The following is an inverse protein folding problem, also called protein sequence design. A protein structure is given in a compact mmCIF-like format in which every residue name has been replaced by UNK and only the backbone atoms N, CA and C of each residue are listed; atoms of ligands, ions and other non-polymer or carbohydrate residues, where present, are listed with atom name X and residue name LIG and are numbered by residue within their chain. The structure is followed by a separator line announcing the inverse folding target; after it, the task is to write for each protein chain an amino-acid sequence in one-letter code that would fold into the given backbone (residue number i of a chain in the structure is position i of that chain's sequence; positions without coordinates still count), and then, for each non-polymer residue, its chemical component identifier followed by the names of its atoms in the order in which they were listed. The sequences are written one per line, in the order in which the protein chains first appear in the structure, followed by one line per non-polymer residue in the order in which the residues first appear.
data_IF_266858026899
#
_entry.id   IF_266858026899
#
_cell.length_a   1.000
_cell.length_b   1.000
_cell.length_c   1.000
_cell.angle_alpha   90.00
_cell.angle_beta   90.00
_cell.angle_gamma   90.00
#
_symmetry.space_group_name_H-M   'P 1'
#
loop_
_entity.id
_entity.type
_entity.pdbx_description
1 polymer ?
#
# COMPACT_ATOMS: atom_id res chain seq x y z
N UNK A 1 -15.47 18.32 16.78
CA UNK A 1 -15.92 18.90 15.25
C UNK A 1 -17.13 18.28 15.37
N UNK A 2 -18.87 18.60 14.90
CA UNK A 2 -19.23 17.77 14.54
C UNK A 2 -19.03 16.90 13.12
N UNK A 3 -19.21 15.22 13.98
CA UNK A 3 -18.99 14.07 12.51
C UNK A 3 -20.19 14.18 11.45
N UNK A 4 -19.35 14.77 10.28
CA UNK A 4 -20.28 14.66 9.09
C UNK A 4 -19.89 13.42 8.19
N UNK A 5 -19.69 12.18 9.03
CA UNK A 5 -19.25 11.26 8.21
C UNK A 5 -20.48 10.23 8.52
N UNK A 6 -21.05 9.65 6.91
CA UNK A 6 -22.34 8.78 6.68
C UNK A 6 -21.77 7.44 6.05
N UNK A 7 -22.37 6.58 6.78
CA UNK A 7 -22.40 5.41 5.97
C UNK A 7 -23.56 4.67 5.64
N UNK A 8 -23.77 3.69 4.53
CA UNK A 8 -24.78 2.87 4.50
C UNK A 8 -24.31 1.76 3.39
N UNK A 9 -24.73 0.33 3.97
CA UNK A 9 -24.57 -0.31 3.19
C UNK A 9 -26.13 -0.82 2.29
N UNK A 10 -25.78 -0.97 1.12
CA UNK A 10 -27.32 -1.54 0.72
C UNK A 10 -27.62 -3.37 0.82
N UNK A 11 -28.15 -3.55 0.49
CA UNK A 11 -29.00 -4.48 0.24
C UNK A 11 -28.09 -5.55 -0.25
N UNK A 12 -27.42 -5.33 -1.27
CA UNK A 12 -26.35 -6.07 -2.16
C UNK A 12 -24.57 -6.32 -1.29
N UNK A 13 -24.98 -5.61 -0.65
CA UNK A 13 -23.44 -5.82 0.21
C UNK A 13 -22.64 -4.52 0.63
N UNK A 14 -22.90 -3.50 -0.99
CA UNK A 14 -22.13 -2.93 -1.55
C UNK A 14 -21.86 -1.62 -0.38
N UNK A 15 -21.21 -1.38 0.38
CA UNK A 15 -20.74 0.02 1.44
C UNK A 15 -20.43 1.19 0.85
N UNK A 16 -21.24 2.43 1.07
CA UNK A 16 -21.16 3.64 0.81
C UNK A 16 -20.75 4.81 2.03
N UNK A 17 -19.49 5.36 1.97
CA UNK A 17 -19.16 6.24 3.25
C UNK A 17 -18.47 7.46 2.79
N UNK A 18 -19.12 8.70 2.99
CA UNK A 18 -19.02 9.76 2.51
C UNK A 18 -18.64 10.62 3.54
N UNK A 19 -17.55 11.94 3.78
CA UNK A 19 -17.46 12.88 4.58
C UNK A 19 -17.67 14.01 3.57
N UNK A 20 -18.92 15.02 4.15
CA UNK A 20 -19.19 16.02 3.82
C UNK A 20 -17.99 17.19 4.42
N UNK A 21 -17.47 17.72 3.95
CA UNK A 21 -16.61 19.26 3.52
C UNK A 21 -16.59 20.58 3.34
N UNK A 22 -17.28 21.20 4.52
CA UNK A 22 -17.59 22.96 4.18
C UNK A 22 -16.67 23.68 3.46
N UNK A 23 -16.95 24.19 2.34
CA UNK A 23 -16.27 25.22 1.86
C UNK A 23 -15.44 24.80 0.40
N UNK A 24 -15.50 23.69 0.48
CA UNK A 24 -14.86 23.03 -0.88
C UNK A 24 -15.73 22.90 -1.86
N UNK A 25 -15.67 23.20 -3.64
CA UNK A 25 -16.14 23.16 -5.03
C UNK A 25 -15.39 21.82 -5.00
N UNK A 26 -14.63 20.63 -4.52
CA UNK A 26 -14.35 20.29 -4.92
C UNK A 26 -15.09 18.49 -4.61
N UNK A 27 -14.97 17.36 -4.94
CA UNK A 27 -15.00 16.61 -4.06
C UNK A 27 -13.96 15.06 -4.53
N UNK A 28 -13.59 14.24 -3.73
CA UNK A 28 -12.60 13.17 -4.57
C UNK A 28 -13.60 12.22 -4.16
N UNK A 29 -13.85 11.07 -5.04
CA UNK A 29 -15.00 9.97 -5.39
C UNK A 29 -13.97 8.80 -5.39
N UNK A 30 -13.90 7.59 -4.63
CA UNK A 30 -13.34 6.19 -5.19
C UNK A 30 -14.28 4.87 -4.83
N UNK A 31 -14.15 4.14 -5.61
CA UNK A 31 -14.53 2.78 -5.83
C UNK A 31 -13.17 2.04 -5.39
N UNK A 32 -13.49 1.14 -4.24
CA UNK A 32 -12.65 -0.03 -3.91
C UNK A 32 -12.89 -1.01 -4.10
N UNK A 33 -12.14 -1.83 -4.77
CA UNK A 33 -12.46 -3.58 -4.50
C UNK A 33 -11.58 -4.03 -3.25
N UNK A 34 -12.23 -4.90 -2.06
CA UNK A 34 -11.73 -5.36 -1.02
C UNK A 34 -10.53 -6.43 -1.64
N UNK A 35 -10.19 -6.55 -2.75
CA UNK A 35 -9.20 -7.68 -3.23
C UNK A 35 -8.11 -6.87 -4.06
N UNK A 36 -7.12 -6.95 -3.52
CA UNK A 36 -5.31 -7.15 -4.56
C UNK A 36 -4.73 -8.41 -4.04
N UNK A 37 -3.38 -8.03 -4.75
CA UNK A 37 -2.26 -9.21 -5.01
C UNK A 37 -2.51 -10.43 -3.98
N UNK A 38 -2.41 -10.16 -2.77
CA UNK A 38 -2.59 -11.24 -1.99
C UNK A 38 -3.87 -12.34 -1.40
N UNK A 39 -5.10 -11.52 -2.02
CA UNK A 39 -6.20 -12.82 -2.46
C UNK A 39 -6.12 -13.71 -3.76
N UNK A 40 -4.90 -13.76 -4.37
CA UNK A 40 -4.54 -14.72 -5.77
C UNK A 40 -4.48 -15.86 -5.37
N UNK A 41 -4.97 -16.95 -6.38
CA UNK A 41 -3.97 -17.51 -5.82
C UNK A 41 -2.56 -17.97 -6.76
N UNK A 42 -1.36 -18.74 -7.20
CA UNK A 42 -0.21 -18.62 -7.35
C UNK A 42 -0.60 -18.60 -9.22
N UNK A 43 -1.59 -19.58 -9.24
CA UNK A 43 -2.28 -19.23 -10.74
C UNK A 43 -2.78 -18.19 -11.47
N UNK A 44 -3.12 -17.33 -10.53
CA UNK A 44 -3.98 -16.02 -10.98
C UNK A 44 -3.30 -14.72 -10.51
N UNK A 45 -1.48 -14.66 -10.01
CA UNK A 45 -1.15 -13.98 -9.78
C UNK A 45 -1.04 -13.10 -10.97
N UNK A 46 -1.05 -11.65 -10.39
CA UNK A 46 -1.21 -10.43 -10.74
C UNK A 46 -2.56 -10.13 -11.66
N UNK A 47 -3.49 -10.57 -11.56
CA UNK A 47 -4.74 -10.40 -12.19
C UNK A 47 -5.74 -9.43 -11.71
N UNK A 48 -5.63 -9.29 -10.02
CA UNK A 48 -5.85 -7.69 -9.92
C UNK A 48 -5.88 -6.32 -10.50
N UNK A 49 -4.22 -6.71 -10.59
CA UNK A 49 -3.62 -5.62 -11.58
C UNK A 49 -3.81 -5.85 -13.24
N UNK A 50 -3.84 -6.56 -13.60
CA UNK A 50 -4.22 -6.87 -15.14
C UNK A 50 -5.53 -6.14 -15.33
N UNK A 51 -6.91 -6.51 -14.52
CA UNK A 51 -7.62 -5.90 -14.08
C UNK A 51 -8.27 -4.25 -14.41
N UNK A 52 -7.13 -3.96 -13.08
CA UNK A 52 -6.88 -2.50 -13.12
C UNK A 52 -7.06 -2.08 -14.21
N UNK A 53 -5.92 -2.27 -14.89
CA UNK A 53 -5.83 -2.07 -15.93
C UNK A 53 -6.38 -1.87 -17.39
N UNK A 54 -7.25 -3.09 -17.41
CA UNK A 54 -7.89 -3.57 -18.61
C UNK A 54 -9.25 -2.57 -18.62
N UNK A 55 -9.89 -2.35 -17.56
CA UNK A 55 -10.70 -1.72 -17.08
C UNK A 55 -11.17 -0.50 -18.07
N UNK A 56 -9.79 0.12 -18.16
CA UNK A 56 -9.79 1.42 -18.86
C UNK A 56 -10.48 1.26 -20.80
N UNK A 57 -10.04 0.12 -20.69
CA UNK A 57 -9.91 -0.32 -23.01
C UNK A 57 -11.36 -0.54 -23.07
N UNK A 58 -12.21 -0.17 -22.32
CA UNK A 58 -13.72 0.00 -22.88
C UNK A 58 -14.96 -0.55 -21.91
N UNK A 59 -15.89 -0.31 -21.81
CA UNK A 59 -17.21 -0.90 -21.70
C UNK A 59 -18.49 -1.09 -22.67
N UNK A 60 -19.85 -1.75 -22.24
CA UNK A 60 -21.10 -1.73 -22.94
C UNK A 60 -21.23 -0.34 -23.53
N UNK A 61 -20.98 0.40 -22.43
CA UNK A 61 -21.54 1.80 -23.30
C UNK A 61 -20.23 2.91 -24.13
N UNK A 62 -19.18 2.79 -23.68
CA UNK A 62 -18.14 3.32 -23.81
C UNK A 62 -16.97 2.96 -24.53
N UNK A 63 -16.50 3.34 -25.63
CA UNK A 63 -15.07 2.72 -26.02
C UNK A 63 -13.88 3.41 -25.23
N UNK A 64 -12.87 2.88 -25.16
CA UNK A 64 -11.69 3.30 -24.39
C UNK A 64 -11.34 5.35 -24.34
N UNK A 65 -11.66 5.59 -26.02
CA UNK A 65 -11.49 6.80 -26.24
C UNK A 65 -12.17 7.95 -25.23
N UNK A 66 -13.59 6.94 -25.28
CA UNK A 66 -15.04 7.68 -24.96
C UNK A 66 -14.51 8.18 -23.25
N UNK A 67 -14.02 7.03 -22.70
CA UNK A 67 -13.55 7.09 -21.23
C UNK A 67 -12.44 8.41 -21.14
N UNK A 68 -11.42 8.28 -22.09
CA UNK A 68 -10.24 8.93 -21.66
C UNK A 68 -11.00 10.75 -22.07
N UNK A 69 -11.85 10.31 -23.21
CA UNK A 69 -12.34 12.38 -23.26
C UNK A 69 -13.06 12.69 -22.15
N UNK A 70 -14.26 11.45 -21.65
CA UNK A 70 -14.80 12.19 -20.35
C UNK A 70 -14.01 12.21 -19.74
N UNK A 71 -12.80 11.49 -19.29
CA UNK A 71 -12.13 11.95 -17.76
C UNK A 71 -11.97 13.41 -18.10
N UNK A 72 -10.68 13.35 -18.89
CA UNK A 72 -10.65 14.80 -19.36
C UNK A 72 -11.80 15.92 -19.44
N UNK A 73 -12.40 16.24 -19.80
CA UNK A 73 -13.85 16.58 -19.59
C UNK A 73 -14.23 17.30 -18.16
N UNK A 74 -14.17 15.89 -17.65
CA UNK A 74 -14.20 16.58 -15.91
C UNK A 74 -13.08 17.46 -15.09
N UNK A 75 -12.24 17.59 -16.06
CA UNK A 75 -10.74 18.26 -15.47
C UNK A 75 -10.47 17.93 -14.06
N UNK A 76 -10.52 16.24 -13.81
CA UNK A 76 -9.82 16.47 -12.55
C UNK A 76 -8.53 15.40 -12.31
N UNK A 77 -8.39 14.78 -11.50
CA UNK A 77 -7.43 13.52 -11.47
C UNK A 77 -7.98 12.57 -11.63
N UNK A 78 -7.72 11.50 -12.53
CA UNK A 78 -7.90 10.07 -12.42
C UNK A 78 -6.99 9.36 -11.68
N UNK A 79 -7.21 8.56 -11.08
CA UNK A 79 -5.59 7.48 -10.69
C UNK A 79 -6.31 5.96 -10.14
N UNK A 80 -5.83 4.89 -10.67
CA UNK A 80 -5.95 3.71 -10.02
C UNK A 80 -5.10 3.23 -9.72
N UNK A 81 -5.22 2.04 -8.43
CA UNK A 81 -3.44 1.64 -8.09
C UNK A 81 -3.84 0.15 -7.31
N UNK A 82 -3.08 -0.84 -7.79
CA UNK A 82 -3.04 -2.13 -6.94
C UNK A 82 -2.41 -2.39 -5.79
N UNK A 83 -2.81 -2.80 -4.50
CA UNK A 83 -1.38 -3.10 -3.76
C UNK A 83 -1.96 -4.68 -2.94
N UNK A 84 -1.09 -5.20 -2.31
CA UNK A 84 -1.57 -6.46 -1.79
C UNK A 84 -3.25 -7.15 -1.33
N UNK A 85 -3.49 -5.82 -0.05
CA UNK A 85 -5.04 -6.15 0.16
C UNK A 85 -6.25 -5.38 -0.48
N UNK A 86 -6.27 -4.56 -1.68
CA UNK A 86 -6.97 -3.73 -2.41
C UNK A 86 -6.66 -3.26 -3.76
N UNK A 87 -7.55 -3.05 -4.04
CA UNK A 87 -7.47 -2.20 -5.98
C UNK A 87 -8.27 -0.94 -5.64
N UNK A 88 -7.91 0.34 -5.69
CA UNK A 88 -8.76 1.61 -5.81
C UNK A 88 -8.73 2.32 -7.05
N UNK A 89 -9.91 2.85 -7.54
CA UNK A 89 -9.87 3.48 -8.65
C UNK A 89 -10.62 5.09 -8.09
N UNK A 90 -9.73 6.05 -7.85
CA UNK A 90 -10.28 7.12 -7.26
C UNK A 90 -10.19 8.86 -8.47
N UNK A 91 -11.22 9.31 -8.07
CA UNK A 91 -11.19 10.72 -9.20
C UNK A 91 -11.43 12.20 -8.58
N UNK A 92 -11.26 12.74 -8.44
CA UNK A 92 -11.22 13.92 -7.91
C UNK A 92 -11.35 14.92 -9.13
N UNK A 93 -12.37 15.27 -8.65
CA UNK A 93 -13.83 16.61 -9.76
C UNK A 93 -14.06 17.96 -9.03
N UNK A 94 -14.31 18.79 -9.79
CA UNK A 94 -15.40 19.72 -8.92
C UNK A 94 -16.95 18.79 -8.61
N UNK A 95 -17.83 19.72 -7.54
CA UNK A 95 -18.88 19.21 -6.88
C UNK A 95 -19.82 18.86 -7.94
N UNK A 96 -19.84 19.57 -9.08
CA UNK A 96 -20.48 19.59 -10.50
C UNK A 96 -20.48 18.22 -10.85
N UNK A 97 -19.11 18.03 -11.21
CA UNK A 97 -19.24 16.33 -11.90
C UNK A 97 -19.09 15.84 -11.35
N UNK A 98 -19.48 15.37 -10.25
CA UNK A 98 -19.74 13.84 -9.26
C UNK A 98 -20.71 13.02 -9.73
N UNK A 99 -22.01 13.35 -10.80
CA UNK A 99 -22.55 12.28 -11.01
C UNK A 99 -21.65 11.65 -12.15
N UNK A 100 -21.43 11.92 -12.54
CA UNK A 100 -20.39 12.00 -14.33
C UNK A 100 -19.37 11.60 -13.83
N UNK A 101 -18.72 11.78 -13.19
CA UNK A 101 -17.86 11.23 -12.33
C UNK A 101 -18.08 9.65 -12.10
N UNK A 102 -19.08 9.52 -11.02
CA UNK A 102 -19.35 8.40 -10.56
C UNK A 102 -20.04 7.71 -11.79
N UNK A 103 -20.81 8.22 -12.92
CA UNK A 103 -21.46 6.95 -13.94
C UNK A 103 -19.83 7.02 -14.26
N UNK A 104 -19.12 7.38 -14.48
CA UNK A 104 -17.74 6.69 -15.33
C UNK A 104 -17.09 5.45 -14.59
N UNK A 105 -16.86 5.28 -13.65
CA UNK A 105 -16.08 4.89 -12.83
C UNK A 105 -16.99 3.67 -12.37
N UNK A 106 -18.44 3.72 -12.09
CA UNK A 106 -18.98 2.65 -12.23
C UNK A 106 -19.25 1.88 -13.64
N UNK A 107 -19.57 2.57 -14.44
CA UNK A 107 -19.49 1.56 -16.08
C UNK A 107 -18.09 1.01 -15.94
N UNK A 108 -17.14 1.73 -15.75
CA UNK A 108 -15.77 1.26 -15.64
C UNK A 108 -15.83 -0.81 -15.19
N UNK A 109 -16.11 -0.43 -13.80
CA UNK A 109 -16.00 -2.06 -12.85
C UNK A 109 -17.10 -2.37 -13.24
N UNK A 110 -18.63 -2.14 -13.65
CA UNK A 110 -19.63 -3.29 -13.79
C UNK A 110 -19.44 -3.64 -14.80
N UNK A 111 -19.11 -3.00 -16.09
CA UNK A 111 -19.37 -3.39 -17.48
C UNK A 111 -18.44 -3.78 -18.16
N UNK A 112 -17.16 -4.05 -17.43
CA UNK A 112 -15.88 -4.05 -18.69
C UNK A 112 -15.90 -4.91 -19.75
N UNK A 113 -15.97 -4.74 -21.09
CA UNK A 113 -15.88 -5.81 -22.17
C UNK A 113 -14.83 -6.89 -21.93
N UNK A 114 -13.61 -6.54 -21.77
CA UNK A 114 -12.59 -7.69 -21.86
C UNK A 114 -12.37 -8.37 -23.14
N UNK A 115 -12.08 -7.14 -24.51
CA UNK A 115 -11.75 -7.79 -25.69
C UNK A 115 -10.83 -8.24 -25.97
N UNK A 116 -10.30 -9.21 -26.62
CA UNK A 116 -8.92 -10.13 -26.36
C UNK A 116 -8.48 -9.59 -27.31
N UNK A 117 -8.64 -8.39 -28.04
CA UNK A 117 -7.39 -7.86 -28.56
C UNK A 117 -6.83 -6.55 -27.36
N UNK A 118 -7.53 -6.00 -26.76
CA UNK A 118 -7.39 -5.10 -25.78
C UNK A 118 -6.46 -6.16 -24.86
N UNK A 119 -6.56 -7.14 -24.17
CA UNK A 119 -5.98 -7.76 -23.31
C UNK A 119 -4.95 -8.09 -23.93
N UNK A 120 -4.46 -8.57 -24.79
CA UNK A 120 -3.43 -9.26 -25.68
C UNK A 120 -2.53 -7.47 -25.59
N UNK A 121 -3.07 -6.32 -25.26
CA UNK A 121 -2.07 -5.67 -25.96
C UNK A 121 -1.63 -4.92 -24.38
N UNK A 122 -2.30 -5.43 -23.55
CA UNK A 122 -2.50 -4.87 -21.82
C UNK A 122 -1.24 -5.90 -21.33
N UNK A 123 -1.42 -7.44 -21.48
CA UNK A 123 -0.31 -8.34 -21.22
C UNK A 123 1.18 -7.77 -21.89
N UNK A 124 0.88 -6.75 -22.43
CA UNK A 124 2.61 -6.79 -23.32
C UNK A 124 2.75 -5.42 -22.96
N UNK A 125 2.04 -4.54 -21.81
CA UNK A 125 2.52 -3.25 -21.48
C UNK A 125 2.94 -3.77 -19.81
N UNK A 126 2.15 -4.14 -19.25
CA UNK A 126 2.38 -5.18 -18.07
C UNK A 126 3.72 -5.77 -18.10
N UNK A 127 4.21 -6.31 -18.94
CA UNK A 127 5.29 -7.07 -19.09
C UNK A 127 6.65 -6.05 -19.45
N UNK A 128 6.42 -5.27 -20.52
CA UNK A 128 7.15 -3.70 -20.16
C UNK A 128 7.46 -3.38 -18.98
N UNK A 129 6.46 -3.23 -18.24
CA UNK A 129 6.34 -2.56 -17.03
C UNK A 129 7.45 -3.28 -16.05
N UNK A 130 7.45 -4.66 -15.66
CA UNK A 130 7.94 -5.87 -15.37
C UNK A 130 9.60 -5.62 -15.83
N UNK A 131 9.83 -5.05 -16.79
CA UNK A 131 11.18 -5.50 -16.93
C UNK A 131 11.78 -3.72 -16.61
N UNK A 132 11.04 -3.01 -16.12
CA UNK A 132 11.28 -1.62 -15.75
C UNK A 132 11.28 -1.55 -14.49
N UNK A 133 10.87 -2.56 -13.77
CA UNK A 133 11.21 -2.94 -12.34
C UNK A 133 12.44 -3.75 -11.77
N UNK A 134 12.66 -4.34 -13.01
CA UNK A 134 13.80 -5.25 -13.42
C UNK A 134 15.27 -4.20 -13.55
N UNK A 135 15.16 -3.27 -13.92
CA UNK A 135 15.51 -1.56 -14.50
C UNK A 135 15.91 -0.72 -13.38
N UNK A 136 15.09 -1.04 -12.76
CA UNK A 136 15.14 0.18 -11.06
C UNK A 136 16.01 -0.85 -10.04
N UNK A 137 17.31 -0.58 -9.78
CA UNK A 137 17.54 -1.26 -8.69
C UNK A 137 16.82 -1.85 -7.27
N UNK A 138 16.22 -0.48 -6.39
CA UNK A 138 15.54 -0.71 -5.33
C UNK A 138 14.27 -1.39 -5.42
N UNK A 139 14.16 -1.21 -6.48
CA UNK A 139 12.31 -1.43 -6.83
C UNK A 139 12.49 -3.55 -6.85
N UNK A 140 13.65 -3.91 -7.94
CA UNK A 140 13.94 -5.07 -8.36
C UNK A 140 14.14 -5.86 -6.85
N UNK A 141 15.50 -5.22 -5.86
CA UNK A 141 15.67 -5.48 -4.92
C UNK A 141 14.31 -5.60 -3.70
N UNK A 142 13.48 -5.19 -3.81
CA UNK A 142 12.58 -5.13 -2.98
C UNK A 142 11.85 -6.14 -3.39
N UNK A 143 11.42 -6.68 -4.97
CA UNK A 143 10.75 -7.59 -5.11
C UNK A 143 11.22 -9.21 -4.74
N UNK A 144 12.73 -9.67 -4.62
CA UNK A 144 13.70 -10.41 -4.79
C UNK A 144 13.59 -10.60 -2.82
N UNK A 145 13.75 -9.61 -2.27
CA UNK A 145 13.73 -9.72 -1.08
C UNK A 145 11.80 -9.98 -0.21
N UNK A 146 11.37 -9.68 -0.96
CA UNK A 146 9.99 -9.56 -0.54
C UNK A 146 9.48 -11.18 -0.38
N UNK A 147 10.05 -11.79 -1.75
CA UNK A 147 9.91 -13.12 -2.25
C UNK A 147 10.56 -14.31 -1.33
N UNK A 148 11.85 -13.70 -0.47
CA UNK A 148 12.64 -14.70 0.42
C UNK A 148 12.04 -14.39 1.43
N UNK A 149 11.30 -13.31 1.54
CA UNK A 149 10.91 -13.04 3.22
C UNK A 149 9.89 -13.50 3.81
N UNK A 150 8.90 -13.76 2.69
CA UNK A 150 7.27 -14.55 2.71
C UNK A 150 7.23 -15.10 1.46
N UNK A 151 7.92 -16.59 2.42
CA UNK A 151 8.27 -17.99 1.28
C UNK A 151 6.94 -18.53 1.14
N UNK A 152 6.23 -19.03 -0.24
CA UNK A 152 5.06 -19.41 -0.19
C UNK A 152 3.75 -18.86 0.25
N UNK A 153 4.62 -17.26 0.54
CA UNK A 153 2.84 -16.74 0.69
C UNK A 153 2.71 -15.66 -0.29
N UNK A 154 1.59 -15.21 -0.41
CA UNK A 154 0.98 -14.26 -1.26
C UNK A 154 1.49 -13.10 -1.39
N UNK A 155 2.33 -12.27 0.15
CA UNK A 155 2.85 -10.52 -0.04
C UNK A 155 4.27 -11.19 -0.02
N UNK A 156 4.80 -12.29 -0.79
CA UNK A 156 6.18 -12.52 -1.34
C UNK A 156 6.08 -12.66 -2.91
N UNK A 157 4.94 -12.60 -3.48
CA UNK A 157 4.74 -12.34 -4.96
C UNK A 157 4.72 -10.92 -5.28
N UNK A 158 5.39 -10.56 -6.70
CA UNK A 158 5.31 -9.31 -7.56
C UNK A 158 3.75 -8.87 -7.35
N UNK A 159 3.17 -7.42 -7.32
CA UNK A 159 1.81 -7.48 -7.74
C UNK A 159 1.63 -7.44 -9.03
N UNK A 160 2.34 -6.86 -10.05
CA UNK A 160 1.95 -7.23 -11.49
C UNK A 160 2.09 -8.55 -12.03
N UNK A 161 2.55 -9.57 -10.87
CA UNK A 161 2.15 -11.05 -11.99
C UNK A 161 3.88 -11.59 -12.10
N UNK A 162 3.48 -12.37 -13.12
CA UNK A 162 4.86 -13.02 -13.64
C UNK A 162 4.65 -13.05 -15.46
N UNK A 163 5.42 -12.75 -16.13
CA UNK A 163 5.22 -13.14 -17.27
C UNK A 163 4.26 -14.59 -17.73
N UNK A 164 4.98 -15.39 -17.15
CA UNK A 164 3.56 -16.76 -17.60
C UNK A 164 2.27 -16.49 -17.09
N UNK A 165 1.85 -15.53 -15.98
CA UNK A 165 0.85 -16.04 -15.86
C UNK A 165 0.20 -14.78 -16.01
N UNK A 166 0.66 -13.50 -16.13
CA UNK A 166 0.10 -12.38 -17.44
C UNK A 166 -0.19 -12.72 -18.53
N UNK A 167 0.52 -13.41 -19.15
CA UNK A 167 0.52 -13.92 -20.75
C UNK A 167 -0.51 -15.32 -20.77
N UNK A 168 -1.10 -15.59 -19.55
CA UNK A 168 -1.71 -16.62 -19.99
C UNK A 168 -3.87 -16.13 -19.75
N UNK A 169 -3.47 -14.62 -19.06
CA UNK A 169 -4.98 -14.25 -18.69
C UNK A 169 -5.89 -13.58 -19.71
N UNK A 170 -6.33 -15.29 -20.45
CA UNK A 170 -7.58 -14.48 -21.29
C UNK A 170 -8.80 -14.02 -20.92
N UNK A 171 -9.86 -13.79 -21.84
CA UNK A 171 -10.86 -13.11 -21.43
C UNK A 171 -12.16 -14.37 -20.03
N UNK A 172 -11.88 -15.37 -20.66
CA UNK A 172 -12.29 -16.44 -19.54
C UNK A 172 -12.47 -16.01 -17.94
N UNK A 173 -10.94 -16.06 -17.82
CA UNK A 173 -10.37 -15.88 -16.81
C UNK A 173 -10.21 -14.69 -15.87
N UNK A 174 -9.95 -13.42 -17.27
CA UNK A 174 -10.52 -11.90 -16.49
C UNK A 174 -11.90 -11.89 -16.37
N UNK A 175 -12.56 -12.32 -17.40
CA UNK A 175 -14.12 -11.91 -16.66
C UNK A 175 -15.38 -12.80 -15.46
N UNK A 176 -14.10 -14.03 -15.41
CA UNK A 176 -14.75 -14.95 -14.39
C UNK A 176 -14.11 -14.39 -13.32
N UNK A 177 -12.84 -13.96 -13.01
CA UNK A 177 -12.28 -13.24 -11.71
C UNK A 177 -13.17 -11.62 -11.35
N UNK A 178 -13.83 -11.72 -12.25
CA UNK A 178 -13.79 -10.49 -12.02
C UNK A 178 -15.29 -10.16 -12.02
N UNK A 179 -15.94 -11.07 -12.34
CA UNK A 179 -17.49 -11.39 -11.97
C UNK A 179 -17.47 -11.98 -9.97
N UNK A 180 -16.53 -12.42 -10.00
CA UNK A 180 -16.45 -13.15 -8.85
C UNK A 180 -16.48 -11.60 -7.55
N UNK A 181 -14.96 -11.30 -7.91
CA UNK A 181 -14.34 -10.23 -6.87
C UNK A 181 -14.64 -9.24 -7.29
N UNK A 182 -14.74 -8.33 -7.98
CA UNK A 182 -15.32 -7.57 -8.22
C UNK A 182 -17.56 -7.12 -8.17
N UNK A 183 -17.53 -7.90 -7.28
CA UNK A 183 -18.99 -7.87 -7.29
C UNK A 183 -19.52 -7.07 -6.04
N UNK A 184 -20.46 -5.85 -6.10
CA UNK A 184 -21.29 -5.15 -4.92
C UNK A 184 -20.44 -5.18 -3.37
N UNK A 185 -20.83 -6.70 -2.85
CA UNK A 185 -20.28 -6.98 -1.57
C UNK A 185 -18.65 -6.57 -1.47
N UNK A 186 -18.02 -6.40 -2.45
CA UNK A 186 -16.54 -6.41 -2.34
C UNK A 186 -15.88 -4.66 -2.65
N UNK A 187 -17.12 -4.02 -2.64
CA UNK A 187 -16.69 -3.09 -2.75
C UNK A 187 -17.43 -1.97 -1.85
N UNK A 188 -16.41 -0.74 -2.35
CA UNK A 188 -16.58 0.14 -1.04
C UNK A 188 -16.64 1.31 -1.82
N UNK A 189 -17.28 2.10 -1.57
CA UNK A 189 -17.71 3.34 -2.34
C UNK A 189 -17.48 4.72 -1.24
N UNK A 190 -16.59 5.46 -1.37
CA UNK A 190 -15.90 6.91 -1.01
C UNK A 190 -15.74 7.98 -0.99
N UNK A 191 -16.67 8.93 -0.64
CA UNK A 191 -16.53 10.55 -1.04
C UNK A 191 -16.17 10.86 -0.14
N UNK A 192 -15.31 12.07 0.19
CA UNK A 192 -15.09 13.28 0.89
C UNK A 192 -15.24 14.60 0.08
N UNK A 193 -15.40 15.60 0.52
CA UNK A 193 -15.30 17.25 -0.31
C UNK A 193 -16.72 17.35 0.12
N UNK A 194 -16.94 18.23 -1.02
CA UNK A 194 -18.76 18.64 -1.32
C UNK A 194 -19.77 17.62 -2.04
N UNK A 195 -19.97 16.70 -1.00
CA UNK A 195 -21.00 15.46 -1.42
C UNK A 195 -22.06 15.37 -0.32
N UNK A 196 -23.17 15.41 -0.99
CA UNK A 196 -24.72 14.52 -0.61
C UNK A 196 -24.31 12.91 -0.16
N UNK A 197 -24.57 12.62 0.98
CA UNK A 197 -24.97 11.62 0.94
C UNK A 197 -25.60 10.47 0.33
N UNK A 198 -26.60 10.94 0.12
CA UNK A 198 -28.32 10.63 0.05
C UNK A 198 -28.13 10.56 -1.62
N UNK A 199 -27.65 11.43 -2.65
CA UNK A 199 -26.99 11.34 -3.87
C UNK A 199 -26.18 10.40 -4.12
N UNK A 200 -25.18 10.39 -3.61
CA UNK A 200 -23.68 9.14 -4.04
C UNK A 200 -24.59 7.71 -3.35
N UNK A 201 -25.84 8.02 -2.59
CA UNK A 201 -26.20 6.73 -2.17
C UNK A 201 -27.35 5.87 -3.52
N UNK A 202 -28.03 6.77 -3.74
CA UNK A 202 -28.85 6.92 -5.12
C UNK A 202 -28.49 6.49 -6.47
N UNK A 203 -26.88 6.88 -6.50
CA UNK A 203 -26.10 7.15 -7.66
C UNK A 203 -25.66 5.43 -8.00
N UNK A 204 -25.64 5.35 -6.58
CA UNK A 204 -24.87 3.69 -6.06
C UNK A 204 -25.68 2.55 -6.39
N UNK A 205 -26.97 2.57 -6.00
CA UNK A 205 -28.06 2.09 -5.91
C UNK A 205 -28.52 1.85 -7.29
N UNK A 206 -28.73 3.04 -8.50
CA UNK A 206 -28.70 2.36 -9.94
C UNK A 206 -28.08 2.02 -10.38
N UNK A 207 -26.38 1.66 -10.24
CA UNK A 207 -25.39 1.67 -11.17
C UNK A 207 -25.30 0.35 -11.07
N UNK A 208 -25.46 -0.40 -9.79
CA UNK A 208 -24.92 -1.48 -9.01
C UNK A 208 -26.44 -2.69 -8.78
N UNK A 209 -27.26 -2.04 -8.91
CA UNK A 209 -28.82 -2.71 -8.63
C UNK A 209 -29.02 -4.06 -10.19
N UNK A 210 -29.15 -5.19 -9.69
CA UNK A 210 -29.46 -5.95 -10.71
C UNK A 210 -28.22 -7.08 -10.75
N UNK A 211 -27.17 -6.28 -10.20
CA UNK A 211 -26.17 -7.50 -10.85
C UNK A 211 -26.47 -8.80 -9.52
N UNK A 212 -27.06 -9.98 -10.27
CA UNK A 212 -27.29 -11.12 -9.04
C UNK A 212 -26.59 -11.36 -7.63
N UNK A 213 -27.04 -11.42 -7.02
CA UNK A 213 -26.10 -12.22 -5.66
C UNK A 213 -25.38 -13.50 -6.16
N UNK A 214 -23.86 -13.62 -6.71
CA UNK A 214 -23.16 -14.88 -6.71
C UNK A 214 -23.88 -15.83 -5.29
N UNK A 215 -24.10 -16.66 -5.63
CA UNK A 215 -24.43 -17.46 -4.37
C UNK A 215 -23.67 -17.15 -3.15
N UNK A 216 -24.07 -16.61 -2.36
CA UNK A 216 -23.53 -15.84 -1.36
C UNK A 216 -22.48 -16.64 -0.19
N UNK A 217 -21.19 -17.04 -1.36
CA UNK A 217 -20.42 -17.22 -0.17
C UNK A 217 -19.69 -16.43 0.37
N UNK A 218 -19.79 -16.85 1.73
CA UNK A 218 -19.60 -15.84 2.98
C UNK A 218 -18.43 -14.85 2.24
N UNK A 219 -18.29 -13.33 1.99
CA UNK A 219 -16.99 -12.64 2.54
C UNK A 219 -16.14 -13.59 2.59
N UNK A 220 -15.10 -14.35 2.20
CA UNK A 220 -13.68 -15.25 2.65
C UNK A 220 -13.33 -13.96 2.80
N UNK A 221 -13.41 -13.61 4.19
CA UNK A 221 -12.06 -12.92 4.69
C UNK A 221 -11.40 -13.23 4.62
N UNK A 222 -10.71 -14.74 4.17
CA UNK A 222 -9.85 -15.97 4.37
C UNK A 222 -8.59 -15.13 3.56
N UNK A 223 -8.24 -14.49 3.98
CA UNK A 223 -6.55 -13.69 4.00
C UNK A 223 -5.73 -14.54 3.94
N UNK A 224 -5.86 -16.17 4.26
CA UNK A 224 -5.04 -17.64 4.50
C UNK A 224 -4.42 -17.38 5.69
N UNK A 225 -3.50 -18.00 6.42
CA UNK A 225 -3.01 -18.17 7.60
C UNK A 225 -1.81 -16.86 7.69
N UNK A 226 -1.86 -15.75 8.76
CA UNK A 226 -0.84 -15.05 8.91
C UNK A 226 0.36 -15.68 8.70
N UNK A 227 0.96 -14.63 7.45
CA UNK A 227 2.90 -15.11 7.31
C UNK A 227 3.85 -15.38 8.18
N UNK A 228 4.26 -16.22 7.72
CA UNK A 228 5.53 -16.52 8.59
C UNK A 228 6.93 -15.99 8.16
N UNK A 229 6.98 -14.60 8.34
CA UNK A 229 7.92 -14.02 7.58
C UNK A 229 9.93 -14.85 8.06
N UNK A 230 10.37 -15.17 6.56
CA UNK A 230 11.81 -16.11 7.33
C UNK A 230 12.82 -14.49 7.59
N UNK A 231 13.71 -14.89 7.97
CA UNK A 231 15.02 -13.51 7.89
C UNK A 231 15.96 -14.20 7.07
N UNK A 232 15.84 -14.46 5.83
CA UNK A 232 16.94 -14.06 4.65
C UNK A 232 18.36 -13.67 4.96
N UNK A 233 19.48 -13.76 4.40
CA UNK A 233 19.93 -13.28 3.70
C UNK A 233 20.55 -13.60 2.20
N UNK A 234 20.04 -12.80 1.62
CA UNK A 234 19.90 -12.78 0.24
C UNK A 234 20.82 -11.61 -0.38
N UNK A 235 22.08 -12.03 -0.98
CA UNK A 235 22.93 -11.36 -1.71
C UNK A 235 22.93 -11.38 -3.20
N UNK A 236 22.40 -10.61 -4.23
CA UNK A 236 22.07 -10.18 -5.36
C UNK A 236 23.61 -9.64 -5.73
N UNK A 237 24.17 -10.34 -7.38
CA UNK A 237 25.08 -9.45 -7.67
C UNK A 237 25.12 -8.92 -9.07
N UNK A 238 24.95 -7.52 -9.33
CA UNK A 238 24.70 -7.42 -10.61
C UNK A 238 26.29 -6.46 -10.59
N UNK A 239 27.04 -6.96 -11.87
CA UNK A 239 28.26 -5.68 -11.61
C UNK A 239 27.96 -4.41 -12.39
N UNK A 240 26.80 -4.35 -13.69
CA UNK A 240 26.82 -3.28 -13.82
C UNK A 240 26.03 -2.16 -12.74
N UNK A 241 25.63 -2.23 -11.98
CA UNK A 241 25.53 -1.37 -11.24
C UNK A 241 26.23 -0.03 -10.58
N UNK A 242 26.18 1.05 -9.97
CA UNK A 242 26.96 1.90 -10.07
C UNK A 242 26.72 2.07 -8.15
N UNK A 243 25.95 1.85 -7.62
CA UNK A 243 24.93 1.54 -6.32
C UNK A 243 24.95 0.36 -5.91
N UNK A 244 25.23 0.07 -4.89
CA UNK A 244 24.50 -1.21 -4.07
C UNK A 244 23.39 -0.47 -3.08
N UNK A 245 22.28 -1.38 -2.91
CA UNK A 245 21.01 -1.34 -2.41
C UNK A 245 20.92 -1.89 -1.04
N UNK A 246 21.03 -1.84 -0.39
CA UNK A 246 20.61 -2.27 1.02
C UNK A 246 19.26 -2.75 1.51
N UNK A 247 18.50 -3.81 2.04
CA UNK A 247 17.46 -3.87 2.84
C UNK A 247 17.69 -4.45 4.31
N UNK A 248 17.13 -3.89 5.56
CA UNK A 248 17.25 -4.95 6.32
C UNK A 248 16.07 -4.63 7.05
N UNK A 249 15.60 -6.18 6.96
CA UNK A 249 13.85 -5.82 7.72
C UNK A 249 13.68 -6.79 8.98
N UNK A 250 12.75 -6.79 9.58
CA UNK A 250 12.18 -7.42 11.11
C UNK A 250 10.72 -7.40 10.49
N UNK A 251 10.20 -8.40 10.93
CA UNK A 251 8.33 -8.70 11.14
C UNK A 251 8.14 -7.50 12.29
N UNK A 252 6.99 -6.72 12.01
CA UNK A 252 6.33 -5.24 12.66
C UNK A 252 4.85 -5.50 13.16
N UNK A 253 4.34 -5.01 14.30
CA UNK A 253 3.06 -4.59 14.39
C UNK A 253 2.38 -4.92 13.29
N UNK A 254 1.15 -5.72 13.20
CA UNK A 254 0.21 -5.29 11.88
C UNK A 254 -0.47 -4.18 12.16
N UNK A 255 -1.35 -3.72 10.91
CA UNK A 255 -2.43 -2.94 11.31
C UNK A 255 -2.96 -2.75 12.18
N UNK A 256 -3.82 -4.04 12.57
CA UNK A 256 -5.06 -4.00 13.71
C UNK A 256 -4.09 -4.55 15.28
N UNK A 257 -2.83 -4.07 15.24
CA UNK A 257 -1.92 -4.66 16.05
C UNK A 257 -1.89 -3.52 17.25
N UNK A 258 -2.45 -3.73 18.75
CA UNK A 258 -2.11 -2.67 19.28
C UNK A 258 -0.68 -1.61 19.13
N UNK A 259 0.03 -2.23 19.24
CA UNK A 259 1.41 -1.34 19.16
C UNK A 259 1.71 -0.75 17.77
N UNK A 260 0.44 -0.82 16.68
CA UNK A 260 0.94 -0.14 15.53
C UNK A 260 1.57 1.56 15.56
N UNK A 261 0.75 2.08 16.87
CA UNK A 261 1.44 3.15 16.75
C UNK A 261 2.76 3.83 17.69
N UNK A 262 3.19 2.97 18.41
CA UNK A 262 4.39 3.29 18.78
C UNK A 262 6.06 2.06 17.92
N UNK A 263 5.21 1.16 17.31
CA UNK A 263 5.53 0.75 16.21
C UNK A 263 6.14 1.75 15.33
N UNK A 264 5.17 2.66 14.74
CA UNK A 264 5.37 3.85 13.71
C UNK A 264 5.81 5.07 13.94
N UNK A 265 5.85 5.43 15.66
CA UNK A 265 6.69 6.47 16.03
C UNK A 265 8.33 6.14 15.80
N UNK A 266 8.77 4.29 16.55
CA UNK A 266 9.91 3.77 16.54
C UNK A 266 10.71 4.10 15.06
N UNK A 267 9.69 3.56 14.20
CA UNK A 267 9.82 3.67 12.85
C UNK A 267 10.68 5.24 12.29
N UNK A 268 9.67 5.99 12.57
CA UNK A 268 10.50 7.54 12.71
C UNK A 268 11.32 8.07 13.17
N UNK A 269 11.92 7.78 14.53
CA UNK A 269 12.94 8.15 15.27
C UNK A 269 14.13 7.52 14.63
N UNK A 270 14.13 5.70 14.25
CA UNK A 270 15.10 5.46 13.51
C UNK A 270 15.38 6.29 12.11
N UNK A 271 14.53 6.68 10.96
CA UNK A 271 14.17 6.20 9.45
C UNK A 271 13.36 7.26 9.13
N UNK A 272 12.78 8.00 10.00
CA UNK A 272 11.65 8.58 8.73
C UNK A 272 11.35 10.47 8.40
N UNK A 273 12.84 10.92 8.61
CA UNK A 273 13.26 12.18 8.04
C UNK A 273 14.79 12.52 8.46
N UNK A 274 14.90 13.85 8.10
CA UNK A 274 16.41 13.93 8.49
C UNK A 274 16.80 14.25 9.59
N UNK A 275 15.96 14.76 10.62
CA UNK A 275 16.34 14.30 12.26
C UNK A 275 16.69 13.05 12.74
N UNK A 276 15.96 12.03 11.70
CA UNK A 276 16.45 10.65 11.87
C UNK A 276 17.72 10.51 12.56
N UNK A 277 17.92 9.17 13.41
CA UNK A 277 19.17 8.42 13.85
C UNK A 277 19.87 8.64 12.10
N UNK A 278 19.24 7.48 11.35
CA UNK A 278 20.11 6.53 10.55
C UNK A 278 20.68 7.87 9.28
N UNK A 279 19.72 9.07 9.58
CA UNK A 279 19.68 10.20 8.44
C UNK A 279 21.08 10.78 8.97
N UNK A 280 21.15 11.47 9.84
CA UNK A 280 22.55 12.08 10.54
C UNK A 280 23.47 11.29 10.82
N UNK A 281 23.17 9.77 11.42
CA UNK A 281 24.63 8.82 11.22
C UNK A 281 25.05 8.56 10.14
N UNK A 282 24.57 8.46 9.51
CA UNK A 282 25.03 8.01 7.85
C UNK A 282 25.10 8.86 6.77
N UNK A 283 24.13 10.05 6.39
CA UNK A 283 24.12 11.16 5.50
C UNK A 283 24.87 12.04 5.80
N UNK A 284 24.56 12.83 7.24
CA UNK A 284 24.62 13.93 7.89
C UNK A 284 26.46 13.79 8.23
N UNK A 285 26.30 13.12 8.99
CA UNK A 285 27.98 13.23 9.54
C UNK A 285 28.83 12.53 8.86
N UNK A 286 28.38 11.90 8.03
CA UNK A 286 29.77 11.12 7.13
C UNK A 286 29.30 11.03 5.84
N UNK A 287 28.09 11.18 4.97
CA UNK A 287 28.45 11.42 3.68
C UNK A 287 28.02 9.92 2.82
N UNK A 288 28.00 8.83 3.63
CA UNK A 288 28.16 7.86 2.72
C UNK A 288 26.74 7.38 2.33
N UNK A 289 25.62 7.55 2.53
CA UNK A 289 24.43 6.94 1.51
C UNK A 289 23.67 8.70 0.89
N UNK A 290 23.05 8.56 -0.24
CA UNK A 290 22.45 9.64 -0.42
C UNK A 290 20.93 9.59 -0.03
N UNK A 291 20.55 7.83 -0.18
CA UNK A 291 19.54 7.96 0.26
C UNK A 291 19.51 6.55 1.37
N UNK A 292 19.09 6.96 2.78
CA UNK A 292 19.20 6.46 3.85
C UNK A 292 17.62 6.55 4.58
N UNK A 293 17.16 5.79 5.18
CA UNK A 293 15.36 5.78 5.89
C UNK A 293 15.34 4.33 6.53
N UNK A 294 14.45 4.49 7.16
CA UNK A 294 13.80 3.07 7.64
C UNK A 294 11.94 3.79 7.67
N UNK A 295 11.25 2.88 7.58
CA UNK A 295 9.80 2.78 7.47
C UNK A 295 9.18 1.56 8.17
N UNK A 296 7.29 1.83 7.90
CA UNK A 296 6.95 0.29 8.45
C UNK A 296 5.64 0.19 7.57
N UNK A 297 5.84 -0.68 6.97
CA UNK A 297 4.49 -1.00 6.37
C UNK A 297 3.44 -2.10 7.21
N UNK A 298 2.22 -2.02 6.84
CA UNK A 298 1.30 -2.89 7.79
C UNK A 298 0.36 -3.27 7.04
N UNK A 299 0.10 -4.32 6.91
CA UNK A 299 -0.88 -5.80 6.47
C UNK A 299 -1.98 -5.60 7.56
N UNK A 300 -2.79 -5.92 7.10
CA UNK A 300 -4.25 -6.07 7.86
C UNK A 300 -3.68 -7.75 9.11
N UNK A 301 -2.59 -8.52 9.28
CA UNK A 301 -2.12 -9.28 10.09
C UNK A 301 -0.66 -9.50 10.64
N UNK A 302 0.01 -8.33 9.58
CA UNK A 302 1.43 -9.25 9.65
C UNK A 302 1.97 -7.27 9.50
N UNK A 303 3.20 -7.03 9.67
CA UNK A 303 3.82 -5.69 9.20
C UNK A 303 4.93 -5.87 8.98
N UNK A 304 5.76 -5.46 8.43
CA UNK A 304 7.36 -5.08 8.31
C UNK A 304 8.23 -4.12 8.76
N UNK A 305 9.25 -3.67 9.79
CA UNK A 305 10.04 -3.01 9.44
C UNK A 305 10.93 -2.97 8.79
N UNK A 306 11.06 -1.91 7.47
CA UNK A 306 12.51 -1.82 6.93
C UNK A 306 13.55 -0.78 7.10
N UNK A 307 14.76 -1.26 7.18
CA UNK A 307 15.65 0.28 6.65
C UNK A 307 16.14 0.11 5.13
N UNK A 308 16.04 1.15 4.22
CA UNK A 308 16.45 0.93 2.93
C UNK A 308 17.60 1.94 3.05
N UNK A 309 19.08 1.55 2.23
CA UNK A 309 19.95 2.79 1.74
C UNK A 309 20.62 2.29 0.53
N UNK A 310 20.68 3.16 -0.36
CA UNK A 310 21.62 3.36 -1.44
C UNK A 310 23.09 4.15 -1.22
N UNK A 311 24.06 3.64 -1.33
CA UNK A 311 25.32 4.04 -1.52
C UNK A 311 26.30 2.73 -2.43
N UNK A 312 28.08 3.59 -2.46
CA UNK A 312 28.73 3.24 -2.98
C UNK A 312 28.49 1.80 -2.43
N UNK A 313 29.78 0.87 -3.39
CA UNK A 313 29.57 -0.55 -3.47
C UNK A 313 30.76 -0.83 -2.05
N UNK A 314 31.58 0.20 -1.90
CA UNK A 314 32.49 0.31 -0.92
C UNK A 314 32.73 0.86 0.33
N UNK A 315 31.11 1.70 0.50
CA UNK A 315 30.69 2.16 2.04
C UNK A 315 29.77 1.07 1.86
N UNK A 316 29.20 0.06 1.68
CA UNK A 316 28.34 -0.82 2.04
C UNK A 316 28.17 -1.27 3.46
N UNK A 317 29.85 -2.06 3.69
CA UNK A 317 29.97 -2.58 5.19
C UNK A 317 29.74 -1.75 5.85
N UNK A 318 30.30 -0.75 5.89
CA UNK A 318 30.24 0.82 7.10
C UNK A 318 28.56 1.16 7.36
N UNK A 319 28.00 1.25 6.33
CA UNK A 319 26.53 1.62 6.51
C UNK A 319 25.58 0.17 7.16
N UNK A 320 25.86 -0.64 6.31
CA UNK A 320 25.40 -2.13 7.37
C UNK A 320 25.74 -2.21 8.77
N UNK A 321 27.05 -1.64 9.51
CA UNK A 321 27.62 -1.84 10.83
C UNK A 321 26.84 -0.49 11.32
N UNK A 322 26.86 0.84 11.04
CA UNK A 322 25.67 2.05 11.16
C UNK A 322 24.96 1.74 11.59
N UNK A 323 24.10 1.11 10.62
CA UNK A 323 22.35 0.83 10.88
C UNK A 323 21.90 -0.56 11.66
N UNK A 324 22.85 -1.47 12.08
CA UNK A 324 22.59 -2.43 12.70
C UNK A 324 23.37 -1.57 14.16
N UNK A 325 24.36 -0.40 14.36
CA UNK A 325 24.41 0.18 15.38
C UNK A 325 23.80 0.78 16.23
N UNK A 326 22.42 1.18 15.36
CA UNK A 326 21.43 2.15 15.60
C UNK A 326 20.50 1.20 15.81
N UNK A 327 20.13 -0.16 15.38
CA UNK A 327 19.19 -1.00 15.82
C UNK A 327 19.40 -1.78 17.45
N UNK A 328 20.71 -1.74 17.69
CA UNK A 328 21.33 -2.00 19.10
C UNK A 328 20.78 -0.85 19.93
N UNK A 329 21.12 0.16 19.55
CA UNK A 329 21.26 1.56 20.45
C UNK A 329 19.71 1.43 21.04
N UNK A 330 19.01 1.55 20.01
CA UNK A 330 16.92 1.28 20.76
C UNK A 330 16.95 0.33 21.75
N UNK A 331 18.04 -0.87 21.50
CA UNK A 331 17.36 -1.83 22.58
C UNK A 331 17.76 -1.77 23.48
N UNK A 332 19.18 -1.62 23.80
CA UNK A 332 19.86 -0.91 24.82
C UNK A 332 19.51 0.19 25.74
N UNK A 333 19.34 1.31 24.81
CA UNK A 333 19.24 2.64 25.58
C UNK A 333 18.21 3.52 25.56
N UNK A 334 17.49 3.05 24.71
CA UNK A 334 16.09 3.28 24.78
C UNK A 334 16.13 4.67 23.79
N UNK A 335 15.09 5.42 23.64
CA UNK A 335 14.66 6.41 22.97
C UNK A 335 14.14 7.46 24.01
N UNK A 336 15.20 8.86 23.81
CA UNK A 336 14.37 10.05 24.71
C UNK A 336 13.15 10.62 24.50
N UNK A 337 12.88 10.88 25.74
CA UNK A 337 11.55 12.03 25.62
C UNK A 337 11.32 12.66 24.57
N UNK A 338 12.85 13.14 24.34
CA UNK A 338 12.85 14.62 23.14
C UNK A 338 12.89 14.08 21.88
N UNK A 339 13.23 12.90 21.58
CA UNK A 339 12.78 12.12 20.51
C UNK A 339 11.68 11.35 19.84
N UNK A 340 10.85 11.10 21.28
CA UNK A 340 9.41 10.91 21.07
C UNK A 340 8.57 11.89 20.60
N UNK A 341 8.84 13.04 21.44
CA UNK A 341 7.95 13.92 21.31
C UNK A 341 8.23 14.59 19.99
N UNK A 342 9.09 15.05 19.36
CA UNK A 342 9.48 15.76 17.87
C UNK A 342 8.73 14.57 17.01
N UNK A 343 8.98 13.02 16.91
CA UNK A 343 8.05 12.27 15.99
C UNK A 343 6.74 12.57 16.63
N UNK A 344 5.99 12.46 17.41
CA UNK A 344 4.99 13.09 17.74
C UNK A 344 4.01 13.60 17.37
N UNK A 345 4.81 15.07 17.14
CA UNK A 345 4.23 16.15 16.92
C UNK A 345 4.30 16.36 15.55
N UNK A 346 5.40 15.80 14.58
CA UNK A 346 5.39 15.30 13.23
C UNK A 346 4.03 14.43 12.54
N UNK A 347 3.93 13.17 13.50
CA UNK A 347 3.00 12.71 13.28
C UNK A 347 1.19 13.21 13.23
N UNK A 348 1.18 14.01 14.62
CA UNK A 348 0.02 14.64 14.66
C UNK A 348 -0.03 16.15 13.68
N UNK A 349 1.25 16.52 13.11
CA UNK A 349 0.47 17.62 12.19
C UNK A 349 0.93 17.13 11.07
N UNK A 350 1.49 15.75 10.64
CA UNK A 350 0.66 14.90 9.11
C UNK A 350 -0.54 14.83 9.25
N UNK A 351 -1.66 13.99 10.06
CA UNK A 351 -2.78 14.09 10.63
C UNK A 351 -3.72 15.38 9.97
N UNK A 352 -2.98 16.44 10.74
CA UNK A 352 -3.86 17.73 10.68
C UNK A 352 -4.04 18.29 9.46
N UNK A 353 -2.75 18.32 9.06
CA UNK A 353 -2.47 18.71 7.54
C UNK A 353 -3.79 17.82 6.33
N UNK A 354 -3.15 16.69 6.20
CA UNK A 354 -3.90 15.33 5.85
C UNK A 354 -5.08 15.78 5.48
N UNK A 355 -6.03 16.04 6.72
CA UNK A 355 -7.39 16.72 6.72
C UNK A 355 -7.62 17.82 6.13
N UNK A 356 -7.12 18.39 5.48
CA UNK A 356 -7.58 19.48 4.21
C UNK A 356 -7.44 18.53 3.24
N UNK A 357 -7.31 17.28 2.79
CA UNK A 357 -7.11 17.23 1.77
C UNK A 357 -8.41 15.84 1.47
N UNK A 358 -9.23 16.60 0.21
CA UNK A 358 -10.30 15.42 0.09
C UNK A 358 -10.29 13.89 -0.21
N UNK A 359 -8.95 13.92 -1.06
CA UNK A 359 -7.93 12.51 -1.32
C UNK A 359 -7.92 11.78 -0.34
N UNK A 360 -6.85 12.38 0.51
CA UNK A 360 -6.31 11.77 1.67
C UNK A 360 -7.80 11.32 2.91
N UNK A 361 -8.56 12.20 2.79
CA UNK A 361 -9.86 11.99 3.48
C UNK A 361 -10.92 10.53 2.70
N UNK A 362 -10.65 10.42 1.20
CA UNK A 362 -11.76 9.31 0.79
C UNK A 362 -10.99 8.44 0.92
N UNK A 363 -9.77 8.25 1.06
CA UNK A 363 -8.83 7.11 1.11
C UNK A 363 -8.39 6.61 2.46
N UNK A 364 -8.61 7.22 3.45
CA UNK A 364 -8.74 7.05 4.55
C UNK A 364 -9.74 6.24 5.17
N UNK A 365 -11.42 6.82 4.57
CA UNK A 365 -12.40 5.82 5.10
C UNK A 365 -12.10 4.51 4.22
N UNK A 366 -11.67 4.51 3.31
CA UNK A 366 -12.01 2.94 2.13
C UNK A 366 -10.75 2.48 3.19
N UNK A 367 -9.62 2.84 3.50
CA UNK A 367 -8.64 2.23 4.33
C UNK A 367 -9.43 1.43 5.59
N UNK A 368 -9.67 2.20 6.35
CA UNK A 368 -10.40 2.49 7.94
C UNK A 368 -11.78 1.19 7.57
N UNK A 369 -12.46 0.72 6.42
CA UNK A 369 -13.58 0.28 6.76
C UNK A 369 -12.72 -1.20 5.97
N UNK A 370 -12.02 -0.70 5.01
CA UNK A 370 -11.65 -2.69 4.53
C UNK A 370 -10.65 -3.05 5.71
N UNK A 371 -9.87 -2.49 6.67
CA UNK A 371 -8.75 -3.45 7.49
C UNK A 371 -9.51 -3.46 8.49
N UNK A 372 -10.15 -1.99 9.17
CA UNK A 372 -10.78 -2.45 10.76
C UNK A 372 -12.20 -2.58 10.61
N UNK A 373 -13.70 -2.64 9.28
CA UNK A 373 -14.39 -3.10 9.19
C UNK A 373 -15.06 -1.58 10.46
N UNK A 374 -14.58 -0.36 10.18
CA UNK A 374 -15.10 0.65 11.28
C UNK A 374 -14.29 2.22 11.40
N UNK A 375 -14.57 2.96 11.13
CA UNK A 375 -14.22 4.28 11.47
C UNK A 375 -13.22 4.30 12.51
N UNK A 376 -12.16 4.97 12.25
CA UNK A 376 -11.28 5.59 13.57
C UNK A 376 -11.12 7.32 13.09
N UNK A 377 -11.90 8.08 14.33
CA UNK A 377 -11.84 9.04 14.00
C UNK A 377 -10.19 9.77 13.93
N UNK A 378 -9.64 10.90 13.26
CA UNK A 378 -8.73 11.39 13.78
C UNK A 378 -8.26 11.68 14.70
N UNK A 379 -9.16 12.33 15.70
CA UNK A 379 -9.04 12.63 17.30
C UNK A 379 -8.57 11.25 17.90
N UNK A 380 -9.33 10.06 18.07
CA UNK A 380 -9.00 9.23 18.45
C UNK A 380 -7.48 8.29 17.86
N UNK A 381 -7.35 8.35 16.63
CA UNK A 381 -5.77 8.11 16.22
C UNK A 381 -4.72 9.65 17.05
N UNK A 382 -4.78 10.81 16.89
CA UNK A 382 -4.14 11.39 17.58
C UNK A 382 -3.98 11.57 19.45
N UNK A 383 -4.85 10.89 19.63
CA UNK A 383 -5.26 10.69 21.18
C UNK A 383 -4.46 9.33 21.46
N UNK A 384 -4.37 8.07 20.76
CA UNK A 384 -3.41 6.70 21.04
C UNK A 384 -1.76 7.19 20.27
N UNK A 385 -1.59 8.05 19.41
CA UNK A 385 -0.15 8.65 19.34
C UNK A 385 0.31 9.56 20.95
N UNK A 386 -0.15 10.33 21.17
CA UNK A 386 -0.03 11.14 22.07
C UNK A 386 0.56 10.11 23.52
N UNK A 387 -0.39 9.66 23.74
CA UNK A 387 -0.75 7.88 24.40
C UNK A 387 0.35 7.41 24.56
N UNK A 388 1.48 7.74 23.26
CA UNK A 388 2.88 6.57 23.63
C UNK A 388 3.57 6.85 24.24
N UNK A 389 4.61 5.95 25.16
CA UNK A 389 5.65 6.17 26.16
C UNK A 389 6.53 5.93 25.78
N UNK A 390 7.71 6.35 26.02
CA UNK A 390 9.59 6.00 25.73
C UNK A 390 9.44 4.08 26.25
N UNK A 391 8.82 3.96 27.45
CA UNK A 391 8.43 2.20 27.47
C UNK A 391 8.01 1.61 26.65
N UNK A 392 7.01 2.01 25.94
CA UNK A 392 5.97 1.32 24.67
C UNK A 392 7.34 1.75 23.52
N UNK A 393 8.16 2.18 23.17
CA UNK A 393 8.82 1.96 22.12
C UNK A 393 10.17 1.19 22.39
N UNK A 394 10.56 1.38 23.75
CA UNK A 394 11.39 0.44 24.16
C UNK A 394 11.28 -1.54 24.03
N UNK A 395 9.87 -1.75 24.59
CA UNK A 395 9.18 -2.79 24.79
C UNK A 395 9.21 -3.16 23.05
N UNK A 396 8.66 -2.52 22.30
CA UNK A 396 8.86 -3.20 20.81
C UNK A 396 10.05 -3.10 20.03
N UNK A 397 10.90 -1.97 20.22
CA UNK A 397 12.24 -2.37 19.86
C UNK A 397 12.68 -3.93 20.59
N UNK A 398 12.46 -3.89 21.55
CA UNK A 398 13.43 -5.38 22.25
C UNK A 398 12.67 -6.94 21.81
N UNK A 399 10.99 -6.26 21.50
CA UNK A 399 10.34 -7.62 20.98
C UNK A 399 10.94 -7.67 19.36
N UNK A 400 11.05 -7.02 18.85
CA UNK A 400 11.07 -7.06 17.08
C UNK A 400 12.38 -6.94 16.78
N UNK A 401 13.29 -6.26 17.13
CA UNK A 401 14.64 -6.19 17.09
C UNK A 401 16.00 -7.32 17.75
N UNK A 402 15.41 -8.40 16.47
CA UNK A 402 16.31 -9.60 17.56
C UNK A 402 17.00 -10.26 16.16
N UNK A 403 18.27 -10.71 16.70
CA UNK A 403 19.10 -11.61 16.10
C UNK A 403 18.72 -12.69 14.90
N UNK A 404 17.69 -13.27 15.10
CA UNK A 404 17.09 -14.31 14.57
C UNK A 404 15.86 -13.71 13.77
N UNK A 405 15.26 -12.54 14.04
CA UNK A 405 14.04 -12.02 13.07
C UNK A 405 15.08 -11.35 12.02
N UNK A 406 16.07 -10.61 12.03
CA UNK A 406 16.53 -9.81 11.23
C UNK A 406 17.11 -10.63 9.61
N UNK A 407 16.62 -9.60 8.83
CA UNK A 407 16.81 -10.18 7.02
C UNK A 407 17.66 -9.07 6.85
N UNK A 408 18.00 -9.80 5.93
CA UNK A 408 18.65 -8.83 4.82
C UNK A 408 18.86 -8.98 3.23
N UNK A 409 18.63 -7.67 2.84
CA UNK A 409 18.90 -7.53 1.16
C UNK A 409 19.92 -7.18 0.67
N UNK A 410 20.74 -7.52 0.06
CA UNK A 410 22.15 -6.94 -0.84
C UNK A 410 21.76 -6.63 -2.58
N UNK A 411 21.99 -5.58 -2.70
CA UNK A 411 22.23 -5.74 -4.86
C UNK A 411 23.25 -4.81 -4.54
N UNK A 412 24.00 -5.48 -5.99
CA UNK A 412 25.20 -4.17 -6.68
C UNK A 412 26.02 -5.27 -7.02
N UNK A 413 27.28 -4.30 -6.79
CA UNK A 413 29.02 -4.83 -7.52
C UNK A 413 29.13 -5.11 -6.41
N UNK A 414 28.90 -6.17 -5.24
CA UNK A 414 29.35 -6.24 -4.05
C UNK A 414 30.46 -7.74 -4.24
N UNK A 415 31.39 -6.61 -4.38
CA UNK A 415 32.88 -7.57 -4.59
C UNK A 415 33.23 -7.60 -3.41
N UNK A 416 33.34 -8.85 -2.34
CA UNK A 416 34.10 -8.98 -1.00
C UNK A 416 32.67 -8.77 0.09
N UNK A 417 31.74 -8.52 -0.36
CA UNK A 417 30.85 -8.43 0.59
C UNK A 417 29.87 -9.48 0.99
N UNK A 418 29.79 -9.72 2.19
CA UNK A 418 29.64 -11.15 2.81
C UNK A 418 29.14 -10.89 4.43
N UNK A 419 27.79 -11.32 4.27
CA UNK A 419 27.09 -11.41 5.86
C UNK A 419 27.16 -12.62 6.20
N UNK A 420 27.16 -12.99 7.49
CA UNK A 420 26.40 -13.91 8.15
C UNK A 420 25.61 -13.65 9.21
N UNK A 421 24.79 -14.49 9.32
CA UNK A 421 24.20 -14.16 10.83
C UNK A 421 24.48 -13.69 12.30
N UNK A 422 26.23 -14.36 12.62
CA UNK A 422 26.67 -13.40 13.48
C UNK A 422 27.08 -12.00 13.82
N UNK A 423 27.36 -11.55 12.20
CA UNK A 423 27.61 -10.28 12.26
C UNK A 423 25.75 -8.90 12.18
N UNK A 424 24.17 -10.14 12.08
CA UNK A 424 23.13 -9.12 12.08
C UNK A 424 23.10 -9.59 14.13
N UNK A 425 24.15 -9.63 14.61
CA UNK A 425 23.75 -9.50 16.20
C UNK A 425 23.56 -8.19 16.65
N UNK A 426 21.80 -8.29 17.56
CA UNK A 426 21.47 -7.27 18.17
C UNK A 426 21.67 -7.28 19.51
#
# INVERSE_FOLDING_TARGET
MIDQVKNTTLDNGLTIITEYMPGLRSVTLGIWVRRGSRHETPALNGICHFIEHTVFKGTERRTALDIAIESDRLGGHFDAFTTHEMTGFTMKVTDRGLAQAFDLLADMLARPRFETEDLQREQKVIIEEMKMVEDTPDEYLGELFNAAYFPNHPLGRPIEGTVETVSSFDRERTAGYHAQEFSPRNLVVTAAGNVSHEQLVELAAASFNGKAQAEATALSNDIGSAPRPAAPILIERKKELEQAHLIIATPWPSARHEDRFAGSLLASVIGGGTSSRLWQAIREERGLAYSVGAGASAFSDTGVFTIYAGTSPDQLDEVLDLSLAELRRVVRESVSEEELQLVKDQAVSSILLGLESSSVRAGALARQEIIHGRRISPDEIIARLEAVTVEDLSRVGREYFTTERLALGALGDLNGFQVDRARLEI
#
